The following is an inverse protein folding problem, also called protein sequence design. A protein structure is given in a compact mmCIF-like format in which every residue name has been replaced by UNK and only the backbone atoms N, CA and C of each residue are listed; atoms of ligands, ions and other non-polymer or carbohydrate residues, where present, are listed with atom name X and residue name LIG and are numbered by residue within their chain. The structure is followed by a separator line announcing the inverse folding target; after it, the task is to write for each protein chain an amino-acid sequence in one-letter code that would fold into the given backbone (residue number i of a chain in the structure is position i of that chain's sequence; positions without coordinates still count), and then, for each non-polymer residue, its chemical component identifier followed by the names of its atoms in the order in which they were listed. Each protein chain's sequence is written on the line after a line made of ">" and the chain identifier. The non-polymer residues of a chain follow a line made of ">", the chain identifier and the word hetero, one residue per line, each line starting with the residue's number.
data_IF_239329722876
#
_entry.id   IF_239329722876
#
_cell.length_a   1.000
_cell.length_b   1.000
_cell.length_c   1.000
_cell.angle_alpha   90.00
_cell.angle_beta   90.00
_cell.angle_gamma   90.00
#
_symmetry.space_group_name_H-M   'P 1'
#
loop_
_entity.id
_entity.type
_entity.pdbx_description
1 polymer ?
#
# COMPACT_ATOMS: atom_id res chain seq x y z
N UNK A 1 -15.42 -17.82 14.96
CA UNK A 1 -15.13 -16.36 15.76
C UNK A 1 -14.85 -15.77 15.18
N UNK A 2 -16.06 -14.27 15.74
CA UNK A 2 -15.58 -12.82 15.07
C UNK A 2 -14.40 -12.12 15.67
N UNK A 3 -13.74 -11.26 15.07
CA UNK A 3 -12.67 -10.31 15.63
C UNK A 3 -13.28 -9.56 16.51
N UNK A 4 -12.81 -9.68 18.27
CA UNK A 4 -13.64 -9.15 19.71
C UNK A 4 -12.42 -8.06 19.74
N UNK A 5 -13.00 -6.91 20.88
CA UNK A 5 -12.07 -5.52 21.23
C UNK A 5 -10.40 -5.95 21.72
N UNK A 6 -10.94 -7.49 22.28
CA UNK A 6 -9.54 -8.20 23.10
C UNK A 6 -8.91 -9.37 22.17
N UNK A 7 -9.11 -9.33 21.10
CA UNK A 7 -8.39 -10.09 19.92
C UNK A 7 -6.82 -9.39 20.05
N UNK A 8 -6.03 -10.63 20.20
CA UNK A 8 -4.77 -10.21 19.75
C UNK A 8 -4.22 -10.27 18.17
N UNK A 9 -4.15 -8.75 18.39
CA UNK A 9 -3.61 -8.52 16.57
C UNK A 9 -2.54 -8.11 16.67
N UNK A 10 -1.52 -8.58 15.44
CA UNK A 10 -0.06 -8.31 14.90
C UNK A 10 -0.46 -7.23 13.92
N UNK A 11 0.28 -6.03 13.50
CA UNK A 11 0.32 -5.31 12.83
C UNK A 11 1.39 -5.40 12.15
N UNK A 12 2.11 -5.91 11.42
CA UNK A 12 3.69 -6.37 10.74
C UNK A 12 3.59 -4.79 10.01
N UNK A 13 4.46 -3.99 10.03
CA UNK A 13 4.85 -2.61 9.66
C UNK A 13 4.37 -2.11 10.15
N UNK A 14 3.53 -1.51 11.23
CA UNK A 14 2.92 -0.87 12.13
C UNK A 14 3.79 0.49 12.18
N UNK A 15 4.76 0.91 11.87
CA UNK A 15 5.27 2.63 11.75
C UNK A 15 5.43 2.50 10.34
N UNK A 16 4.95 2.17 9.40
CA UNK A 16 4.84 2.25 8.01
C UNK A 16 3.85 3.18 7.75
N UNK A 17 3.33 3.73 6.25
CA UNK A 17 2.47 4.77 6.23
C UNK A 17 0.92 4.18 6.21
N UNK A 18 1.03 2.72 5.82
CA UNK A 18 -0.54 1.77 6.24
C UNK A 18 -0.44 1.54 6.86
N UNK A 19 0.34 0.90 7.72
CA UNK A 19 0.61 -0.01 9.14
C UNK A 19 0.16 0.94 10.44
N UNK A 20 0.80 2.01 10.11
CA UNK A 20 0.69 3.20 11.60
C UNK A 20 -1.14 3.31 11.30
N UNK A 21 -1.76 3.81 9.80
CA UNK A 21 -3.05 3.83 9.68
C UNK A 21 -3.86 3.00 10.07
N UNK A 22 -3.61 1.54 9.76
CA UNK A 22 -4.34 0.63 10.57
C UNK A 22 -3.97 0.58 12.07
N UNK A 23 -3.22 0.78 12.49
CA UNK A 23 -2.99 0.82 14.07
C UNK A 23 -3.95 1.86 14.52
N UNK A 24 -3.78 3.46 14.04
CA UNK A 24 -4.98 4.15 14.59
C UNK A 24 -6.11 3.83 14.58
N UNK A 25 -6.75 3.35 13.24
CA UNK A 25 -8.30 2.99 12.63
C UNK A 25 -8.66 2.07 13.97
N UNK A 26 -7.20 0.64 14.43
CA UNK A 26 -8.04 -0.14 15.29
C UNK A 26 -7.81 0.35 16.59
N UNK A 27 -7.35 1.40 17.07
CA UNK A 27 -7.54 1.82 18.65
C UNK A 27 -8.56 2.84 18.14
N UNK A 28 -8.81 3.49 17.45
CA UNK A 28 -10.16 4.80 17.10
C UNK A 28 -11.60 3.61 17.27
N UNK A 29 -11.26 2.73 17.13
CA UNK A 29 -12.46 1.69 16.94
C UNK A 29 -12.77 0.65 18.80
N UNK A 30 -11.75 0.86 19.47
CA UNK A 30 -11.25 0.62 20.73
C UNK A 30 -10.63 -0.50 20.72
N UNK A 31 -9.87 -1.88 19.48
CA UNK A 31 -8.85 -2.48 20.30
C UNK A 31 -7.77 -2.39 20.80
N UNK A 32 -7.72 -3.07 21.89
CA UNK A 32 -6.69 -2.83 22.79
C UNK A 32 -5.18 -3.69 22.71
N UNK A 33 -5.57 -5.17 22.06
CA UNK A 33 -4.37 -5.81 22.57
C UNK A 33 -3.87 -5.83 21.02
N UNK A 34 -2.84 -5.04 20.83
CA UNK A 34 -2.27 -4.49 19.65
C UNK A 34 -0.80 -5.25 20.00
N UNK A 35 -0.31 -5.60 19.08
CA UNK A 35 1.22 -5.73 18.57
C UNK A 35 2.11 -5.36 17.22
N UNK A 36 2.96 -4.69 17.93
CA UNK A 36 3.62 -3.61 16.41
C UNK A 36 4.99 -4.25 17.00
N UNK A 37 6.20 -4.40 16.26
CA UNK A 37 7.82 -5.35 16.30
C UNK A 37 8.31 -3.88 15.34
N UNK A 38 9.63 -3.68 15.62
CA UNK A 38 10.34 -3.01 14.59
C UNK A 38 11.31 -4.07 14.40
N UNK A 39 11.65 -4.04 13.13
CA UNK A 39 12.56 -4.68 12.51
C UNK A 39 13.91 -4.53 12.90
N UNK A 40 14.16 -4.02 13.88
CA UNK A 40 15.36 -4.05 14.88
C UNK A 40 14.81 -5.29 16.16
N UNK A 41 13.46 -5.77 16.54
CA UNK A 41 13.36 -6.01 17.31
C UNK A 41 13.05 -7.25 17.00
N UNK A 42 12.19 -7.86 15.38
CA UNK A 42 11.86 -8.72 14.53
C UNK A 42 12.12 -8.45 13.23
N UNK A 43 13.56 -9.03 12.49
CA UNK A 43 13.68 -8.83 11.19
C UNK A 43 12.47 -10.09 10.68
N UNK A 44 11.55 -9.54 9.72
CA UNK A 44 10.52 -10.56 9.03
C UNK A 44 11.66 -11.56 7.49
N UNK A 45 12.94 -10.90 7.59
CA UNK A 45 13.61 -11.53 6.56
C UNK A 45 14.04 -12.74 7.37
N UNK A 46 14.09 -12.96 8.75
CA UNK A 46 14.87 -14.01 9.39
C UNK A 46 13.63 -15.33 9.80
N UNK A 47 13.95 -16.68 8.90
CA UNK A 47 12.77 -17.04 9.56
C UNK A 47 12.80 -17.70 10.98
N UNK A 48 13.71 -17.48 11.67
CA UNK A 48 14.08 -18.02 13.38
C UNK A 48 13.22 -16.81 14.18
N UNK A 49 13.87 -15.40 13.90
CA UNK A 49 12.62 -14.53 14.49
C UNK A 49 11.29 -14.69 14.17
N UNK A 50 10.65 -14.89 13.24
CA UNK A 50 9.65 -14.57 12.49
C UNK A 50 9.33 -16.47 13.62
N UNK A 51 9.19 -17.28 13.88
CA UNK A 51 9.06 -18.15 14.02
C UNK A 51 8.86 -18.48 15.51
N UNK A 52 9.77 -17.78 16.13
CA UNK A 52 9.82 -17.63 17.72
C UNK A 52 8.92 -16.29 18.23
N UNK A 53 9.17 -15.27 17.52
CA UNK A 53 7.82 -14.00 17.48
C UNK A 53 6.14 -14.78 17.41
N UNK A 54 5.83 -15.47 16.98
CA UNK A 54 4.76 -16.49 16.76
C UNK A 54 4.12 -16.86 17.62
N UNK A 55 5.53 -18.12 18.09
CA UNK A 55 5.49 -19.12 19.10
C UNK A 55 5.52 -18.26 20.56
N UNK A 56 5.54 -17.33 20.29
CA UNK A 56 5.72 -16.36 22.11
C UNK A 56 4.67 -15.63 22.03
N UNK A 57 3.71 -14.77 20.95
CA UNK A 57 2.93 -13.89 21.01
C UNK A 57 1.62 -15.02 20.78
N UNK A 58 1.44 -15.71 19.84
CA UNK A 58 0.45 -16.15 19.33
C UNK A 58 -0.69 -15.34 18.55
N UNK A 59 -0.75 -14.39 17.94
CA UNK A 59 -1.39 -13.53 17.62
C UNK A 59 -2.30 -14.09 17.09
N UNK A 60 -3.95 -13.89 17.07
CA UNK A 60 -5.08 -14.03 16.69
C UNK A 60 -5.22 -14.07 15.16
N UNK A 61 -5.28 -12.06 14.96
CA UNK A 61 -4.87 -11.83 13.67
C UNK A 61 -3.69 -11.00 13.10
N UNK A 62 -3.83 -10.55 12.13
CA UNK A 62 -2.58 -10.30 11.58
C UNK A 62 -2.54 -9.64 10.25
N UNK A 63 -2.28 -8.25 10.26
CA UNK A 63 -1.93 -7.47 9.26
C UNK A 63 -1.00 -6.96 8.65
N UNK A 64 -1.16 -8.02 7.46
CA UNK A 64 0.72 -7.76 7.03
C UNK A 64 0.86 -6.57 5.43
N UNK A 65 1.42 -5.41 6.34
CA UNK A 65 1.20 -4.50 5.88
C UNK A 65 3.21 -4.26 5.98
N UNK A 66 4.12 -4.90 6.36
CA UNK A 66 5.38 -4.95 6.11
C UNK A 66 5.95 -4.78 4.54
N UNK A 67 6.57 -4.42 4.25
CA UNK A 67 7.05 -4.53 2.68
C UNK A 67 8.32 -3.61 2.70
N UNK A 68 9.54 -3.77 1.80
CA UNK A 68 10.13 -3.25 0.85
C UNK A 68 9.49 -2.28 -0.24
N UNK A 69 9.70 -0.86 -0.25
CA UNK A 69 8.49 -0.12 -0.51
C UNK A 69 9.73 1.27 -0.98
N UNK A 70 9.50 1.58 -2.32
CA UNK A 70 9.98 3.41 -2.50
C UNK A 70 9.30 3.52 -3.99
N UNK A 71 10.14 4.40 -4.39
CA UNK A 71 9.41 5.11 -5.71
C UNK A 71 10.44 4.68 -7.29
N UNK A 72 9.71 4.66 -7.92
CA UNK A 72 9.98 3.76 -9.66
C UNK A 72 11.90 3.92 -9.35
N UNK A 73 12.38 5.44 -9.00
CA UNK A 73 13.49 4.83 -9.00
C UNK A 73 14.11 4.23 -8.49
N UNK A 74 14.03 3.97 -7.12
CA UNK A 74 14.45 2.63 -6.25
C UNK A 74 14.07 1.29 -7.04
N UNK A 75 12.86 1.02 -7.65
CA UNK A 75 12.95 0.07 -8.08
C UNK A 75 13.45 -0.06 -8.91
N UNK A 76 13.74 0.40 -9.54
CA UNK A 76 14.62 0.37 -11.07
C UNK A 76 16.32 -0.38 -10.91
N UNK A 77 16.67 0.57 -9.77
CA UNK A 77 17.85 0.68 -9.32
C UNK A 77 18.20 -0.26 -8.60
N UNK A 78 17.00 -1.57 -7.75
CA UNK A 78 17.59 -2.29 -6.56
C UNK A 78 16.12 -3.41 -7.20
N UNK A 79 16.23 -3.67 -8.12
CA UNK A 79 15.54 -4.99 -8.63
C UNK A 79 15.56 -5.96 -8.26
N UNK A 80 16.60 -6.54 -7.41
CA UNK A 80 16.83 -8.21 -6.87
C UNK A 80 16.18 -7.66 -5.26
N UNK A 81 16.92 -6.69 -5.03
CA UNK A 81 16.49 -6.16 -3.20
C UNK A 81 14.91 -6.28 -3.09
N UNK A 82 13.85 -5.48 -3.74
CA UNK A 82 13.02 -5.49 -3.79
C UNK A 82 12.37 -6.53 -4.18
N UNK A 83 12.76 -7.35 -4.90
CA UNK A 83 11.67 -9.31 -5.12
C UNK A 83 12.19 -9.78 -3.89
N UNK A 84 13.42 -10.24 -3.43
CA UNK A 84 14.16 -11.03 -2.72
C UNK A 84 13.11 -10.58 -1.27
N UNK A 85 13.34 -9.34 -1.18
CA UNK A 85 12.91 -8.91 0.58
C UNK A 85 11.68 -9.06 0.80
N UNK A 86 10.74 -8.92 -0.57
CA UNK A 86 9.19 -8.90 0.09
C UNK A 86 8.91 -10.33 -0.15
N UNK A 87 9.52 -11.20 -1.03
CA UNK A 87 8.81 -12.65 -1.24
C UNK A 87 9.36 -13.11 0.11
N UNK A 88 10.82 -12.99 0.81
CA UNK A 88 10.91 -13.66 2.28
C UNK A 88 10.13 -12.57 3.00
N UNK A 89 9.50 -11.66 3.17
CA UNK A 89 9.03 -11.50 4.40
C UNK A 89 7.89 -11.26 4.39
N UNK A 90 6.81 -11.64 3.34
CA UNK A 90 5.62 -12.17 2.79
C UNK A 90 5.31 -13.80 3.11
N UNK A 91 6.36 -14.53 2.77
CA UNK A 91 6.41 -16.06 2.99
C UNK A 91 6.77 -16.55 4.51
N UNK A 92 7.71 -15.96 5.09
CA UNK A 92 7.94 -16.39 6.27
C UNK A 92 6.30 -15.60 7.23
N UNK A 93 6.01 -15.07 6.92
CA UNK A 93 4.67 -14.22 7.91
C UNK A 93 3.43 -14.53 7.08
N UNK A 94 3.34 -15.50 6.26
CA UNK A 94 2.11 -15.60 5.91
C UNK A 94 1.93 -17.61 6.50
N UNK A 95 3.60 -18.12 6.08
CA UNK A 95 3.49 -19.24 6.86
C UNK A 95 3.81 -19.97 8.18
N UNK A 96 4.24 -18.96 9.13
CA UNK A 96 4.27 -18.75 10.42
C UNK A 96 2.92 -18.60 10.71
N UNK A 97 1.83 -17.87 10.01
CA UNK A 97 0.47 -17.45 10.59
C UNK A 97 0.12 -18.80 10.50
N UNK A 98 0.19 -19.16 9.34
CA UNK A 98 -0.75 -20.80 9.18
C UNK A 98 -0.07 -21.86 10.63
N UNK A 99 1.03 -21.88 10.78
CA UNK A 99 1.34 -22.97 11.57
C UNK A 99 1.10 -22.71 12.62
N UNK A 100 1.10 -21.22 13.17
CA UNK A 100 0.47 -21.05 14.79
C UNK A 100 -0.78 -20.80 14.64
N UNK A 101 -1.87 -21.21 13.68
CA UNK A 101 -3.50 -20.98 13.80
C UNK A 101 -3.90 -19.53 14.18
N UNK A 102 -3.37 -18.43 13.28
CA UNK A 102 -4.01 -17.10 12.83
C UNK A 102 -5.36 -17.35 12.54
N UNK A 103 -6.06 -16.73 13.04
CA UNK A 103 -7.52 -17.03 12.46
C UNK A 103 -8.02 -16.27 10.96
N UNK A 104 -7.63 -15.19 11.27
CA UNK A 104 -7.34 -14.40 10.38
C UNK A 104 -6.65 -13.55 9.91
N UNK A 105 -5.64 -13.67 8.49
CA UNK A 105 -4.52 -12.32 8.12
C UNK A 105 -4.78 -12.04 6.99
N UNK A 106 -4.50 -10.19 6.78
CA UNK A 106 -4.88 -9.64 5.81
C UNK A 106 -3.84 -9.25 4.89
N UNK A 107 -3.12 -9.53 3.59
CA UNK A 107 -1.89 -9.65 2.74
C UNK A 107 -2.54 -8.06 2.33
N UNK A 108 -1.90 -6.77 2.52
CA UNK A 108 -1.41 -5.83 1.72
C UNK A 108 -0.43 -5.83 0.47
N UNK A 109 -1.31 -6.24 -0.92
CA UNK A 109 -0.74 -5.86 -1.86
C UNK A 109 -0.64 -4.73 -2.64
N UNK A 110 -0.86 -4.44 -3.88
CA UNK A 110 -0.32 -2.88 -4.51
C UNK A 110 -1.05 -3.02 -5.53
N UNK A 111 -1.60 -1.39 -6.20
CA UNK A 111 -2.42 -1.64 -7.62
C UNK A 111 -1.09 -1.88 -8.95
N UNK A 112 -0.09 -1.84 -8.39
CA UNK A 112 1.08 -2.52 -9.37
C UNK A 112 1.32 -3.58 -10.05
N UNK A 113 0.40 -4.31 -9.00
CA UNK A 113 0.06 -6.08 -9.67
C UNK A 113 -0.66 -5.81 -11.34
N UNK A 114 -1.25 -5.21 -11.61
CA UNK A 114 -1.93 -5.19 -13.09
C UNK A 114 -1.26 -4.85 -13.95
N UNK A 115 -1.44 -5.42 -14.76
CA UNK A 115 -0.84 -4.97 -15.99
C UNK A 115 -0.91 -3.58 -16.79
N UNK A 116 0.42 -3.47 -17.24
CA UNK A 116 0.56 -2.04 -17.65
C UNK A 116 -0.38 -1.14 -18.44
N UNK A 117 -1.30 -2.00 -19.45
CA UNK A 117 -2.12 -1.47 -20.63
C UNK A 117 -3.63 -2.31 -20.56
N UNK A 118 -3.46 -2.79 -18.76
CA UNK A 118 -5.32 -3.06 -18.39
C UNK A 118 -6.08 -1.69 -18.44
N UNK A 119 -6.97 -2.32 -18.94
CA UNK A 119 -8.59 -1.39 -19.41
C UNK A 119 -8.93 -0.96 -17.74
N UNK A 120 -9.30 0.64 -18.32
CA UNK A 120 -9.49 1.22 -17.10
C UNK A 120 -11.21 1.41 -17.00
N UNK A 121 -11.89 1.29 -15.67
CA UNK A 121 -10.93 1.36 -14.36
C UNK A 121 -10.25 -0.49 -14.05
N UNK A 122 -9.08 -0.42 -13.40
CA UNK A 122 -8.50 -1.65 -12.94
C UNK A 122 -9.18 -2.89 -11.88
N UNK A 123 -9.86 -3.41 -12.78
CA UNK A 123 -10.63 -4.69 -12.14
C UNK A 123 -9.71 -5.56 -11.62
N UNK A 124 -9.95 -6.50 -10.39
CA UNK A 124 -9.52 -7.40 -10.17
C UNK A 124 -9.07 -8.92 -10.91
N UNK A 125 -10.20 -9.20 -11.94
CA UNK A 125 -9.82 -9.90 -12.69
C UNK A 125 -8.54 -9.50 -13.80
N UNK A 126 -8.37 -8.84 -13.91
CA UNK A 126 -6.84 -8.31 -14.97
C UNK A 126 -5.72 -8.70 -14.17
N UNK A 127 -5.55 -9.35 -13.09
CA UNK A 127 -4.78 -9.59 -12.21
C UNK A 127 -4.09 -11.03 -13.30
N UNK A 128 -2.48 -10.83 -13.85
CA UNK A 128 -2.29 -11.36 -14.88
C UNK A 128 -1.99 -11.68 -16.16
N UNK A 129 -3.68 -11.06 -16.93
CA UNK A 129 -4.06 -10.72 -18.04
C UNK A 129 -2.97 -9.82 -18.82
N UNK A 130 -2.24 -9.66 -18.36
CA UNK A 130 -0.72 -8.66 -19.65
C UNK A 130 1.02 -8.64 -19.09
N UNK A 131 1.55 -8.16 -20.21
CA UNK A 131 2.48 -7.51 -18.96
C UNK A 131 2.46 -6.43 -18.10
N UNK A 132 3.53 -6.54 -17.02
CA UNK A 132 4.01 -5.79 -16.54
C UNK A 132 4.17 -4.57 -16.59
N UNK A 133 4.37 -3.19 -15.53
CA UNK A 133 5.05 -1.93 -15.90
C UNK A 133 6.70 -2.58 -15.36
N UNK A 134 7.54 -2.71 -16.26
CA UNK A 134 8.95 -2.72 -15.81
C UNK A 134 9.71 -2.22 -15.08
N UNK A 135 9.84 -1.03 -14.75
CA UNK A 135 9.94 -0.36 -13.96
C UNK A 135 10.10 -1.01 -12.39
N UNK A 136 8.84 -2.02 -12.04
CA UNK A 136 8.65 -2.15 -10.66
C UNK A 136 7.74 -3.40 -10.55
N UNK A 137 8.04 -4.07 -12.10
CA UNK A 137 7.39 -5.56 -11.90
C UNK A 137 8.35 -6.57 -11.36
N UNK A 138 9.37 -6.40 -10.22
CA UNK A 138 10.00 -6.93 -9.40
C UNK A 138 9.45 -7.04 -8.16
N UNK A 139 9.09 -5.94 -7.69
CA UNK A 139 7.79 -5.37 -6.18
C UNK A 139 6.64 -6.23 -6.88
N UNK A 140 5.81 -5.81 -8.24
CA UNK A 140 4.77 -6.48 -8.60
C UNK A 140 4.66 -8.14 -8.72
N UNK A 141 5.69 -8.65 -8.78
CA UNK A 141 5.35 -9.85 -9.45
C UNK A 141 5.71 -10.96 -7.27
N UNK A 142 6.84 -10.17 -6.30
CA UNK A 142 6.78 -10.33 -4.48
C UNK A 142 4.67 -10.03 -4.33
N UNK A 143 4.38 -9.04 -5.01
CA UNK A 143 2.96 -8.80 -4.33
C UNK A 143 1.89 -10.26 -5.28
N UNK A 144 2.38 -10.22 -6.14
CA UNK A 144 1.56 -11.02 -6.76
C UNK A 144 1.77 -12.42 -6.30
N UNK A 145 2.91 -12.59 -6.10
CA UNK A 145 3.37 -14.23 -5.12
C UNK A 145 2.70 -14.06 -3.95
N UNK A 146 2.50 -13.03 -3.14
CA UNK A 146 2.03 -13.16 -1.97
C UNK A 146 0.12 -13.51 -1.90
N UNK A 147 -0.39 -12.71 -2.81
CA UNK A 147 -1.60 -12.68 -3.29
C UNK A 147 -1.92 -14.79 -3.51
N UNK A 148 -1.37 -15.09 -4.41
CA UNK A 148 -1.63 -16.62 -4.62
C UNK A 148 -0.96 -17.52 -3.53
N UNK A 149 0.05 -17.20 -2.67
CA UNK A 149 0.25 -17.85 -1.62
C UNK A 149 -0.91 -17.70 -0.54
N UNK A 150 -1.98 -16.41 0.00
CA UNK A 150 -2.98 -16.56 0.55
C UNK A 150 -4.08 -17.64 -0.11
N UNK A 151 -4.20 -17.27 -1.16
CA UNK A 151 -5.63 -18.00 -2.23
C UNK A 151 -4.81 -19.70 -2.13
N UNK A 152 -3.85 -20.17 -2.31
CA UNK A 152 -3.48 -21.09 -1.97
C UNK A 152 -3.08 -22.06 -0.37
N UNK A 153 -3.11 -21.18 0.40
CA UNK A 153 -3.31 -21.76 1.70
C UNK A 153 -4.98 -21.80 2.32
N UNK A 154 -5.73 -20.65 1.91
CA UNK A 154 -6.79 -21.02 1.75
C UNK A 154 -7.51 -22.15 1.22
N UNK A 155 -7.49 -22.38 0.25
CA UNK A 155 -7.71 -23.53 -0.71
C UNK A 155 -7.60 -24.80 0.05
N UNK A 156 -5.97 -25.27 0.68
CA UNK A 156 -5.35 -26.39 0.63
C UNK A 156 -5.56 -26.65 2.62
N UNK A 157 -5.81 -25.33 3.34
CA UNK A 157 -5.44 -25.78 4.71
C UNK A 157 -6.93 -24.58 5.29
N UNK A 158 -7.69 -24.16 4.53
CA UNK A 158 -8.62 -23.80 4.99
C UNK A 158 -8.32 -22.49 5.70
N UNK A 159 -7.31 -21.81 5.41
CA UNK A 159 -6.75 -20.50 6.13
C UNK A 159 -8.13 -19.40 5.59
N UNK A 160 -8.35 -18.57 6.97
CA UNK A 160 -8.97 -17.40 6.09
C UNK A 160 -8.03 -16.00 6.04
N UNK A 161 -7.05 -16.37 4.85
CA UNK A 161 -6.48 -15.13 4.55
C UNK A 161 -6.74 -14.32 4.09
N UNK A 162 -6.68 -12.98 3.77
CA UNK A 162 -7.44 -12.18 2.27
C UNK A 162 -6.82 -11.68 2.40
N UNK A 163 -6.68 -11.01 0.73
CA UNK A 163 -5.94 -10.04 0.10
C UNK A 163 -6.42 -8.44 0.52
N UNK A 164 -5.90 -7.20 0.16
CA UNK A 164 -6.42 -5.79 -0.11
C UNK A 164 -5.24 -5.47 -1.13
N UNK A 165 -5.58 -4.82 -2.01
CA UNK A 165 -4.93 -3.65 -3.16
C UNK A 165 -5.21 -2.20 -3.66
N UNK A 166 -4.76 -1.49 -2.08
CA UNK A 166 -4.48 -0.14 -2.27
C UNK A 166 -3.92 0.91 -3.57
N UNK A 167 -4.77 1.67 -3.78
CA UNK A 167 -4.37 2.78 -4.95
C UNK A 167 -3.37 3.38 -4.32
N UNK A 168 -2.55 4.45 -4.93
CA UNK A 168 -1.62 5.32 -4.83
C UNK A 168 -2.26 5.48 -3.14
N UNK A 169 -1.51 5.89 -2.14
CA UNK A 169 -1.23 6.40 -0.75
C UNK A 169 -0.91 7.88 -0.50
N UNK A 170 -1.38 8.28 0.73
CA UNK A 170 -0.49 9.91 1.08
C UNK A 170 -1.02 9.66 2.30
N UNK A 171 -0.55 10.45 3.30
CA UNK A 171 -0.94 10.81 4.64
C UNK A 171 0.15 10.99 5.83
N UNK A 172 -0.05 10.77 6.97
CA UNK A 172 0.51 10.94 7.73
C UNK A 172 1.85 9.70 8.08
N UNK A 173 3.27 9.76 8.69
CA UNK A 173 4.20 8.95 8.03
C UNK A 173 4.65 8.87 6.98
N UNK A 174 4.47 9.47 5.60
CA UNK A 174 4.62 9.47 4.82
C UNK A 174 5.93 9.45 4.44
N UNK A 175 6.93 9.20 3.32
CA UNK A 175 8.24 9.17 2.81
C UNK A 175 8.52 10.39 2.07
N UNK A 176 9.23 11.24 2.62
CA UNK A 176 9.56 12.38 1.70
C UNK A 176 10.90 12.73 1.25
N UNK A 177 11.66 11.64 1.25
CA UNK A 177 12.77 11.67 0.80
C UNK A 177 13.41 11.93 -0.88
N UNK A 178 14.09 12.84 -1.14
CA UNK A 178 14.10 13.43 -2.42
C UNK A 178 14.27 12.54 -3.68
N UNK A 179 14.52 11.02 -3.22
CA UNK A 179 15.14 9.93 -3.72
C UNK A 179 14.43 9.04 -4.17
N UNK A 180 13.13 8.45 -3.19
CA UNK A 180 12.43 7.53 -2.93
C UNK A 180 11.47 7.91 -2.69
N UNK A 181 10.55 8.79 -2.56
CA UNK A 181 9.43 9.38 -2.25
C UNK A 181 8.30 8.86 -3.55
N UNK A 182 7.05 9.03 -3.34
CA UNK A 182 6.37 9.26 -4.14
C UNK A 182 5.42 10.81 -4.75
N UNK A 183 4.55 10.73 -6.12
CA UNK A 183 5.15 11.97 -6.44
C UNK A 183 4.33 12.80 -5.60
N UNK A 184 2.94 12.48 -4.80
CA UNK A 184 2.86 13.41 -3.98
C UNK A 184 3.42 13.95 -2.66
N UNK A 185 4.13 12.88 -1.90
CA UNK A 185 5.08 13.81 -0.72
C UNK A 185 6.25 14.62 -1.49
N UNK A 186 6.96 13.85 -2.67
CA UNK A 186 7.67 14.88 -3.68
C UNK A 186 7.51 16.07 -3.62
N UNK A 187 5.96 16.43 -4.20
CA UNK A 187 5.59 17.38 -5.09
C UNK A 187 5.40 18.81 -3.52
N UNK A 188 4.91 17.82 -2.59
CA UNK A 188 4.50 18.56 -0.99
C UNK A 188 5.86 19.26 -0.50
N UNK A 189 6.97 18.67 -0.58
CA UNK A 189 8.34 18.92 -0.16
C UNK A 189 8.77 20.02 -0.80
N UNK A 190 8.87 19.65 -2.13
CA UNK A 190 9.45 20.77 -3.90
C UNK A 190 8.53 21.86 -3.81
N UNK A 191 7.48 22.01 -3.52
CA UNK A 191 7.03 23.10 -2.85
C UNK A 191 7.22 24.47 -1.66
N UNK A 192 7.22 23.20 -0.99
CA UNK A 192 7.56 24.01 0.47
C UNK A 192 8.84 24.10 0.54
N UNK A 193 10.10 23.83 0.15
CA UNK A 193 11.09 24.00 0.22
C UNK A 193 11.20 25.41 -1.02
N UNK A 194 10.61 25.02 -2.02
CA UNK A 194 10.86 26.71 -3.24
C UNK A 194 9.92 27.86 -2.46
N UNK A 195 9.03 27.54 -1.40
CA UNK A 195 8.24 28.83 -0.85
C UNK A 195 9.03 29.10 0.37
N UNK A 196 9.84 28.07 1.12
CA UNK A 196 10.51 29.10 2.14
C UNK A 196 12.22 29.85 1.66
N UNK A 197 12.50 28.99 -0.20
CA UNK A 197 13.53 29.83 -0.23
C UNK A 197 13.66 30.95 -1.32
N UNK A 198 12.17 31.08 -1.21
CA UNK A 198 11.70 31.79 -2.19
C UNK A 198 12.28 31.75 -3.71
N UNK A 199 12.41 30.92 -4.29
CA UNK A 199 12.40 30.39 -5.70
C UNK A 199 11.42 31.04 -6.59
N UNK A 200 11.62 31.06 -7.62
CA UNK A 200 10.44 32.24 -8.63
C UNK A 200 9.63 31.01 -9.21
N UNK A 201 10.25 29.79 -9.30
CA UNK A 201 9.32 28.77 -10.53
C UNK A 201 10.23 27.38 -9.46
N UNK A 202 9.35 26.17 -10.05
CA UNK A 202 9.18 25.09 -9.97
C UNK A 202 9.15 24.02 -10.98
N UNK A 203 9.86 23.15 -11.05
CA UNK A 203 9.77 22.53 -12.53
C UNK A 203 9.61 21.14 -11.92
N UNK A 204 8.11 20.86 -12.60
CA UNK A 204 7.74 19.23 -12.73
C UNK A 204 7.85 18.42 -13.83
N UNK A 205 7.95 17.02 -14.08
CA UNK A 205 8.77 16.19 -15.22
C UNK A 205 7.28 15.99 -15.69
N UNK A 206 7.33 15.96 -17.23
CA UNK A 206 6.55 15.54 -17.87
C UNK A 206 5.61 16.50 -18.57
N UNK A 207 4.74 16.27 -18.91
CA UNK A 207 3.52 16.90 -19.46
C UNK A 207 2.14 17.81 -18.02
N UNK A 208 2.29 16.68 -17.19
CA UNK A 208 1.43 16.48 -16.34
C UNK A 208 -0.14 16.35 -16.77
N UNK A 209 -0.19 15.69 -17.86
CA UNK A 209 -1.60 14.80 -18.30
C UNK A 209 -1.64 13.64 -17.27
N UNK A 210 -0.71 12.66 -16.97
CA UNK A 210 -1.37 11.32 -16.32
C UNK A 210 -2.23 11.60 -15.31
N UNK A 211 -3.04 10.71 -15.40
CA UNK A 211 -4.11 10.56 -14.20
C UNK A 211 -4.13 9.63 -13.20
N UNK A 212 -4.01 9.65 -11.86
CA UNK A 212 -3.98 8.93 -10.78
C UNK A 212 -4.95 9.18 -9.98
N UNK A 213 -5.04 8.48 -8.93
CA UNK A 213 -5.85 8.06 -8.19
C UNK A 213 -5.24 8.04 -6.71
N UNK A 214 -5.53 8.85 -5.51
CA UNK A 214 -5.06 9.34 -4.37
C UNK A 214 -6.55 8.76 -3.38
N UNK A 215 -5.92 7.97 -2.06
CA UNK A 215 -6.67 7.29 -0.91
C UNK A 215 -5.61 7.87 0.11
N UNK A 216 -6.21 8.28 1.15
CA UNK A 216 -5.97 8.88 2.01
C UNK A 216 -5.24 7.38 2.90
N UNK A 217 -4.02 7.98 3.67
CA UNK A 217 -3.64 5.98 4.46
C UNK A 217 -4.93 6.03 5.99
N UNK A 218 -5.40 7.17 6.45
CA UNK A 218 -6.53 6.68 7.20
C UNK A 218 -7.67 6.15 6.98
N UNK A 219 -8.11 6.36 5.68
CA UNK A 219 -9.06 5.63 4.96
C UNK A 219 -8.60 4.57 4.22
N UNK A 220 -7.75 4.34 4.17
CA UNK A 220 -7.08 2.97 3.76
C UNK A 220 -6.95 2.28 4.99
N UNK A 221 -6.63 2.87 6.61
CA UNK A 221 -6.56 1.88 7.63
C UNK A 221 -7.79 1.40 8.15
N UNK A 222 -8.57 2.48 7.58
CA UNK A 222 -10.03 1.99 7.90
C UNK A 222 -11.18 1.21 6.80
N UNK A 223 -10.33 0.80 5.72
CA UNK A 223 -11.12 -0.02 4.79
C UNK A 223 -10.34 -1.17 5.05
N UNK A 224 -9.22 -1.53 5.64
CA UNK A 224 -8.70 -2.58 5.70
C UNK A 224 -8.96 -3.07 6.95
N UNK A 225 -9.19 -2.26 8.34
CA UNK A 225 -9.91 -2.72 9.63
C UNK A 225 -11.97 -3.57 9.15
N UNK A 226 -12.10 -2.58 8.46
CA UNK A 226 -13.66 -3.03 7.64
C UNK A 226 -13.44 -4.38 7.16
N UNK A 227 -12.46 -4.68 6.21
CA UNK A 227 -12.81 -5.77 5.51
C UNK A 227 -11.87 -6.95 6.35
N UNK A 228 -11.13 -6.96 7.55
CA UNK A 228 -10.67 -7.45 8.60
C UNK A 228 -11.98 -8.25 9.25
N UNK A 229 -12.94 -7.80 9.88
CA UNK A 229 -14.16 -7.33 9.77
C UNK A 229 -15.22 -8.13 9.06
N UNK A 230 -14.99 -7.61 8.00
CA UNK A 230 -16.77 -7.90 7.15
C UNK A 230 -16.73 -9.06 5.62
N UNK A 231 -15.20 -8.88 5.68
CA UNK A 231 -14.64 -9.83 4.20
C UNK A 231 -14.05 -11.32 4.35
N UNK A 232 -14.40 -12.29 3.61
CA UNK A 232 -13.69 -13.57 3.92
C UNK A 232 -14.10 -14.33 2.75
N UNK A 233 -13.01 -14.06 1.67
CA UNK A 233 -13.09 -15.12 -0.03
C UNK A 233 -11.79 -14.84 -0.37
N UNK A 234 -11.93 -16.01 -1.13
CA UNK A 234 -10.78 -16.19 -2.53
C UNK A 234 -10.01 -15.01 -2.57
N UNK A 235 -11.21 -14.18 -3.58
CA UNK A 235 -10.80 -12.93 -4.27
C UNK A 235 -10.22 -11.80 -3.47
N UNK A 236 -9.40 -11.35 -4.08
CA UNK A 236 -8.97 -10.34 -3.55
C UNK A 236 -9.36 -8.80 -3.65
N UNK A 237 -9.38 -7.76 -2.93
CA UNK A 237 -9.90 -6.93 -3.11
C UNK A 237 -9.51 -5.40 -3.57
N UNK A 238 -9.97 -4.16 -4.31
CA UNK A 238 -9.72 -3.14 -4.61
C UNK A 238 -9.94 -2.34 -3.67
N UNK A 239 -8.92 -1.04 -3.06
CA UNK A 239 -8.87 -0.18 -2.01
C UNK A 239 -8.57 0.90 -2.59
N UNK A 240 -9.86 1.59 -3.06
CA UNK A 240 -9.24 3.06 -3.82
C UNK A 240 -10.96 4.36 -3.74
N UNK A 241 -10.30 5.46 -3.95
CA UNK A 241 -10.99 6.11 -3.74
C UNK A 241 -12.38 6.86 -4.80
N UNK A 242 -11.87 5.99 -6.29
CA UNK A 242 -12.60 6.25 -7.37
C UNK A 242 -13.01 7.24 -7.93
N UNK A 243 -11.84 8.40 -7.26
CA UNK A 243 -11.73 9.97 -7.89
C UNK A 243 -10.11 10.10 -8.27
N UNK A 244 -9.48 10.60 -9.48
CA UNK A 244 -8.72 10.74 -10.24
C UNK A 244 -8.51 12.06 -10.59
N UNK A 245 -7.70 12.68 -10.76
CA UNK A 245 -6.89 13.81 -11.25
C UNK A 245 -5.41 13.78 -11.79
N UNK A 246 -5.49 15.02 -12.70
CA UNK A 246 -4.19 14.86 -13.43
C UNK A 246 -3.07 15.12 -12.73
N UNK A 247 -1.51 14.89 -12.95
CA UNK A 247 -0.89 15.27 -12.19
C UNK A 247 -0.48 16.47 -12.22
N UNK A 248 -0.94 17.52 -13.20
CA UNK A 248 -0.92 19.03 -13.34
C UNK A 248 -1.91 19.58 -12.03
N UNK A 249 -3.51 18.76 -12.32
CA UNK A 249 -4.16 19.32 -11.05
C UNK A 249 -3.64 19.14 -9.61
N UNK A 250 -3.23 18.15 -9.66
CA UNK A 250 -2.32 17.57 -8.37
C UNK A 250 -1.30 18.95 -7.94
N UNK A 251 -0.38 18.77 -8.64
CA UNK A 251 0.19 20.14 -8.41
C UNK A 251 -0.16 21.38 -8.25
N UNK A 252 -1.15 21.54 -9.08
CA UNK A 252 -1.64 23.46 -9.10
C UNK A 252 -2.76 22.97 -6.92
N UNK A 253 -2.88 22.31 -6.67
CA UNK A 253 -4.20 22.16 -5.79
C UNK A 253 -2.72 22.01 -4.43
N UNK A 254 -1.27 21.31 -4.42
CA UNK A 254 -0.49 20.86 -3.32
C UNK A 254 0.23 22.35 -3.17
N UNK A 255 0.79 23.43 -4.61
CA UNK A 255 0.98 24.54 -4.28
C UNK A 255 -0.08 25.46 -4.36
N UNK A 256 -0.93 25.56 -3.73
CA UNK A 256 -2.15 26.29 -3.70
C UNK A 256 -2.32 26.09 -2.21
N UNK A 257 -2.04 25.15 -1.72
CA UNK A 257 -2.13 24.15 -0.36
C UNK A 257 -1.46 24.98 0.42
N UNK A 258 -0.21 25.01 -0.14
CA UNK A 258 1.28 25.55 0.86
C UNK A 258 1.63 26.94 0.45
N UNK A 259 0.78 27.15 -0.39
CA UNK A 259 0.58 28.79 -0.26
C UNK A 259 2.07 29.28 -1.41
N UNK A 260 2.34 28.54 -1.90
CA UNK A 260 3.95 28.75 -2.93
C UNK A 260 3.21 29.69 -4.26
N UNK A 261 4.03 31.15 -4.28
CA UNK A 261 3.61 32.03 -4.89
C UNK A 261 4.43 31.92 -5.74
N UNK A 262 5.22 31.30 -6.64
CA UNK A 262 5.57 30.66 -7.80
C UNK A 262 4.83 30.41 -9.15
N UNK A 263 5.83 30.49 -10.17
CA UNK A 263 5.14 29.54 -10.97
C UNK A 263 5.76 28.12 -11.29
N UNK A 264 4.82 26.94 -11.85
CA UNK A 264 4.76 25.88 -12.21
C UNK A 264 5.41 25.63 -13.62
N UNK A 265 6.73 25.27 -13.99
CA UNK A 265 6.90 25.30 -15.17
C UNK A 265 7.24 22.92 -15.33
N UNK A 266 6.92 22.81 -16.38
CA UNK A 266 6.69 21.55 -17.24
C UNK A 266 7.89 20.87 -18.31
N UNK A 267 8.70 20.00 -17.53
CA UNK A 267 9.85 19.51 -18.82
C UNK A 267 9.25 18.24 -19.32
N UNK A 268 8.61 18.89 -20.66
CA UNK A 268 7.95 17.63 -21.44
C UNK A 268 9.17 16.79 -22.12
N UNK A 269 10.43 16.92 -21.45
CA UNK A 269 11.61 15.74 -22.31
C UNK A 269 11.93 14.89 -21.41
N UNK A 270 11.27 15.03 -20.24
CA UNK A 270 11.05 13.54 -19.21
C UNK A 270 9.58 12.78 -19.16
N UNK A 271 10.33 11.40 -18.92
CA UNK A 271 8.74 10.72 -19.50
C UNK A 271 7.68 10.76 -18.59
N UNK A 272 6.23 10.84 -18.86
CA UNK A 272 5.52 10.70 -17.90
C UNK A 272 4.75 9.76 -17.18
N UNK A 273 5.05 8.56 -17.55
CA UNK A 273 4.76 7.19 -17.14
C UNK A 273 3.48 6.24 -17.64
N UNK A 274 2.87 5.84 -16.89
CA UNK A 274 1.42 5.23 -17.44
C UNK A 274 0.47 6.19 -17.59
N UNK A 275 -0.28 6.23 -18.82
CA UNK A 275 -1.06 7.39 -18.44
C UNK A 275 -2.16 7.44 -17.55
N UNK A 276 -2.87 6.48 -17.12
CA UNK A 276 -4.04 6.31 -16.26
C UNK A 276 -3.74 5.21 -15.31
N UNK A 277 -4.11 5.20 -14.22
CA UNK A 277 -4.33 4.44 -13.06
C UNK A 277 -5.19 4.37 -11.82
N UNK A 278 -6.54 3.92 -12.22
CA UNK A 278 -7.44 4.22 -11.67
C UNK A 278 -8.43 2.95 -11.19
N UNK A 279 -8.49 1.92 -10.02
CA UNK A 279 -8.52 1.44 -9.07
C UNK A 279 -10.37 1.20 -9.49
N UNK A 280 -11.03 -0.01 -10.04
CA UNK A 280 -12.35 -0.70 -9.58
C UNK A 280 -12.89 -0.78 -8.73
N UNK A 281 -12.90 -0.02 -7.24
CA UNK A 281 -13.71 -0.14 -5.67
C UNK A 281 -14.58 -0.81 -5.59
N UNK A 282 -16.15 -0.48 -6.51
CA UNK A 282 -16.93 -1.01 -6.83
C UNK A 282 -17.51 -2.64 -5.74
N UNK A 283 -16.41 -3.50 -5.74
CA UNK A 283 -16.66 -4.77 -5.13
C UNK A 283 -16.50 -4.64 -3.20
N UNK A 284 -15.81 -3.26 -2.86
CA UNK A 284 -15.36 -2.85 -1.41
C UNK A 284 -16.75 -2.02 -1.03
N UNK A 285 -17.02 -0.83 -1.94
CA UNK A 285 -18.82 0.12 -1.63
C UNK A 285 -19.88 -1.21 -2.35
N UNK A 286 -19.46 -2.23 -2.33
CA UNK A 286 -20.89 -2.42 -2.59
C UNK A 286 -21.11 -3.60 -1.09
N UNK A 287 -19.95 -3.67 -0.23
CA UNK A 287 -19.94 -4.29 1.00
C UNK A 287 -20.28 -3.27 2.33
N UNK A 288 -20.45 -1.85 1.56
CA UNK A 288 -20.96 -1.03 2.54
C UNK A 288 -19.64 -0.17 3.33
N UNK A 289 -18.65 -0.21 2.27
CA UNK A 289 -17.13 0.90 2.92
C UNK A 289 -17.16 1.88 1.68
N UNK A 290 -17.11 3.28 2.27
CA UNK A 290 -16.42 4.57 1.26
C UNK A 290 -15.73 5.17 2.01
N UNK A 291 -14.80 5.93 0.97
CA UNK A 291 -14.03 6.93 1.74
C UNK A 291 -13.93 8.24 2.29
N UNK A 292 -13.40 8.51 3.50
CA UNK A 292 -14.22 9.63 4.44
C UNK A 292 -13.17 10.99 3.98
N UNK A 293 -12.13 10.48 3.60
CA UNK A 293 -11.00 12.18 3.54
C UNK A 293 -10.96 12.54 2.18
N UNK A 294 -11.77 13.62 1.60
CA UNK A 294 -11.59 13.73 0.57
C UNK A 294 -10.21 14.88 -0.59
#
# INVERSE_FOLDING_TARGET
>A
MSLTLDSKIYVAGHHGLAGSAIWRSLQHRGYRNLIGKRSREVDLRDAQAVEAFFASERPEYVFLAAAKVGGIKANNDLPGEFLLNNLTIQNHVIDAARRHGVRKLLFLGSSCIYPRLAPQPLKEEYLLSGPLEPTNQWYAIAKIAGIKLCQAYRRQYGCDFISAMPTNLYGPGDNYDPLGSHVLPAMIRRFHEAKVSGVPSVTCWGTGSPLREFLHSDDLGDALVFLMENYSDEEFINVGSNQELSIRELAEQVSRIIGYPGTIHWDSSQPDGTPRKLMDSSRLHALGWSPKVG
#
